data_IF_221650850646
#
_entry.id   IF_221650850646
#
_cell.length_a   1.000
_cell.length_b   1.000
_cell.length_c   1.000
_cell.angle_alpha   90.00
_cell.angle_beta   90.00
_cell.angle_gamma   90.00
#
_symmetry.space_group_name_H-M   'P 1'
#
loop_
_entity.id
_entity.type
_entity.pdbx_description
1 polymer ?
#
# COMPACT_ATOMS: atom_id res chain seq x y z
N UNK A 1 15.33 -7.64 25.71
CA UNK A 1 13.83 -7.29 25.57
C UNK A 1 13.80 -7.78 24.07
N UNK A 2 12.91 -8.34 23.72
CA UNK A 2 12.66 -9.44 22.66
C UNK A 2 12.46 -8.16 21.29
N UNK A 3 13.28 -7.97 20.41
CA UNK A 3 13.08 -7.23 19.72
C UNK A 3 11.82 -7.79 18.92
N UNK A 4 10.83 -6.56 18.72
CA UNK A 4 9.80 -6.55 17.81
C UNK A 4 9.46 -7.33 16.29
N UNK A 5 10.99 -7.33 15.78
CA UNK A 5 11.05 -7.75 14.29
C UNK A 5 10.57 -9.34 14.05
N UNK A 6 10.68 -10.51 15.12
CA UNK A 6 10.25 -11.61 14.87
C UNK A 6 8.85 -11.82 14.92
N UNK A 7 7.77 -11.04 15.33
CA UNK A 7 6.09 -10.94 15.45
C UNK A 7 5.69 -10.91 14.20
N UNK A 8 6.19 -10.45 12.82
CA UNK A 8 5.64 -9.99 11.69
C UNK A 8 6.29 -11.15 10.63
N UNK A 9 7.16 -11.58 10.95
CA UNK A 9 7.35 -12.71 9.99
C UNK A 9 7.00 -14.41 10.23
N UNK A 10 6.29 -14.59 8.82
CA UNK A 10 5.66 -15.60 9.62
C UNK A 10 4.16 -15.64 9.82
N UNK A 11 3.06 -15.34 9.36
CA UNK A 11 1.62 -14.84 9.92
C UNK A 11 0.74 -15.11 8.25
N UNK A 12 -0.04 -15.63 8.49
CA UNK A 12 -1.08 -16.08 7.65
C UNK A 12 -1.94 -14.81 7.29
N UNK A 13 -1.96 -14.45 5.95
CA UNK A 13 -2.78 -13.41 5.93
C UNK A 13 -4.24 -13.17 6.48
N UNK A 14 -4.75 -14.29 7.35
CA UNK A 14 -5.92 -14.42 7.51
C UNK A 14 -5.92 -13.73 9.02
N UNK A 15 -4.61 -14.41 9.72
CA UNK A 15 -4.57 -13.94 11.06
C UNK A 15 -3.65 -12.06 11.12
N UNK A 16 -3.25 -12.13 9.89
CA UNK A 16 -2.43 -10.33 9.46
C UNK A 16 -4.47 -9.47 9.48
N UNK A 17 -5.31 -9.77 8.92
CA UNK A 17 -6.30 -9.02 8.92
C UNK A 17 -7.03 -8.84 10.14
N UNK A 18 -6.79 -9.52 11.29
CA UNK A 18 -7.53 -9.73 12.56
C UNK A 18 -6.48 -8.85 13.85
N UNK A 19 -5.40 -8.44 13.31
CA UNK A 19 -4.35 -7.53 13.76
C UNK A 19 -4.08 -6.25 13.58
N UNK A 20 -4.23 -6.01 14.82
CA UNK A 20 -3.95 -4.35 15.33
C UNK A 20 -2.56 -3.98 14.76
N UNK A 21 -1.74 -3.19 14.12
CA UNK A 21 -0.71 -2.45 14.19
C UNK A 21 -0.35 -0.77 14.83
N UNK A 22 0.44 -1.24 15.47
CA UNK A 22 0.76 -0.11 16.32
C UNK A 22 1.45 1.24 15.38
N UNK A 23 0.47 2.17 15.40
CA UNK A 23 0.81 3.40 14.54
C UNK A 23 2.41 3.73 14.38
N UNK A 24 2.54 4.10 15.64
CA UNK A 24 3.97 4.29 15.97
C UNK A 24 5.04 3.71 15.48
N UNK A 25 5.14 2.42 15.33
CA UNK A 25 5.75 1.41 14.28
C UNK A 25 5.69 1.74 12.38
N UNK A 26 5.16 2.40 11.96
CA UNK A 26 4.96 2.68 10.72
C UNK A 26 5.68 3.69 10.13
N UNK A 27 5.60 3.09 8.56
CA UNK A 27 6.35 3.94 7.64
C UNK A 27 5.09 5.42 7.40
N UNK A 28 5.34 6.30 7.20
CA UNK A 28 4.43 7.68 7.02
C UNK A 28 5.48 8.41 5.91
N UNK A 29 4.58 8.47 4.70
CA UNK A 29 5.57 9.54 3.36
C UNK A 29 6.76 10.28 3.40
N UNK A 30 7.52 8.61 3.56
CA UNK A 30 9.09 8.45 3.38
C UNK A 30 9.35 8.58 2.13
N UNK A 31 8.83 9.68 1.23
CA UNK A 31 9.22 9.44 -0.21
C UNK A 31 10.39 11.03 -0.41
N UNK A 32 11.01 10.60 -1.16
CA UNK A 32 12.36 11.46 -2.07
C UNK A 32 12.25 13.06 -1.19
N UNK A 33 13.15 13.57 -0.97
CA UNK A 33 13.25 15.18 0.31
C UNK A 33 13.04 16.05 -1.28
N UNK A 34 13.08 15.80 -2.35
CA UNK A 34 13.61 17.06 -3.55
C UNK A 34 12.46 16.89 -4.09
N UNK A 35 11.19 15.99 -4.36
CA UNK A 35 10.06 15.91 -5.29
C UNK A 35 9.77 15.19 -5.99
N UNK A 36 10.70 14.87 -6.20
CA UNK A 36 11.69 14.21 -7.90
C UNK A 36 10.51 12.30 -8.64
N UNK A 37 9.70 12.25 -6.80
CA UNK A 37 9.43 10.83 -6.96
C UNK A 37 10.22 9.63 -7.58
N UNK A 38 11.79 10.12 -6.45
CA UNK A 38 12.89 8.79 -7.00
C UNK A 38 12.93 7.97 -6.29
N UNK A 39 12.91 6.58 -6.53
CA UNK A 39 13.49 5.65 -6.16
C UNK A 39 13.80 5.56 -4.44
N UNK A 40 12.99 5.26 -4.11
CA UNK A 40 13.60 4.83 -2.24
C UNK A 40 13.70 3.30 -2.26
N UNK A 41 14.88 3.10 -1.38
CA UNK A 41 14.99 1.34 -0.83
C UNK A 41 14.09 0.68 -0.09
N UNK A 42 13.35 1.72 0.76
CA UNK A 42 12.68 1.31 1.50
C UNK A 42 10.73 1.60 1.13
N UNK A 43 9.92 1.21 1.52
CA UNK A 43 8.47 1.46 1.25
C UNK A 43 8.23 2.99 1.77
N UNK A 44 7.93 4.20 0.39
CA UNK A 44 6.92 4.83 0.53
C UNK A 44 5.66 5.37 1.78
N UNK A 45 5.64 4.26 2.57
CA UNK A 45 4.55 4.13 3.75
C UNK A 45 3.52 4.64 3.33
N UNK A 46 2.55 5.25 4.89
CA UNK A 46 1.30 5.52 4.51
C UNK A 46 1.34 6.90 3.88
N UNK A 47 0.35 7.58 2.81
CA UNK A 47 0.61 8.76 2.28
C UNK A 47 0.07 9.63 3.57
N UNK A 48 0.57 11.03 3.41
CA UNK A 48 0.56 12.07 4.47
C UNK A 48 -1.29 12.40 5.10
N UNK A 49 -1.76 11.89 4.17
CA UNK A 49 -3.35 12.18 4.57
C UNK A 49 -3.46 11.33 5.62
N UNK A 50 -2.98 10.38 6.09
CA UNK A 50 -3.12 9.33 7.01
C UNK A 50 -2.43 10.21 9.01
N UNK A 51 -1.96 11.34 8.58
CA UNK A 51 -1.77 12.44 9.48
C UNK A 51 -3.27 12.45 10.63
N UNK A 52 -4.23 12.77 9.46
CA UNK A 52 -5.93 12.72 10.00
C UNK A 52 -6.61 11.56 10.46
N UNK A 53 -6.12 10.61 9.88
CA UNK A 53 -6.61 9.26 10.38
C UNK A 53 -5.86 8.22 11.36
N UNK A 54 -4.74 8.39 11.63
CA UNK A 54 -4.13 7.53 12.16
C UNK A 54 -4.56 6.95 14.05
N UNK A 55 -5.18 8.17 14.52
CA UNK A 55 -5.80 7.89 15.93
C UNK A 55 -7.17 7.13 15.70
N UNK A 56 -7.62 7.23 14.49
CA UNK A 56 -8.85 6.49 13.89
C UNK A 56 -8.62 4.64 14.66
N UNK A 57 -7.47 4.54 14.88
CA UNK A 57 -6.87 3.04 15.34
C UNK A 57 -7.24 2.03 14.40
N UNK A 58 -7.94 0.81 15.06
CA UNK A 58 -8.09 -0.07 14.79
C UNK A 58 -9.55 0.11 13.45
N UNK A 59 -10.33 0.97 13.31
CA UNK A 59 -11.23 0.97 12.60
C UNK A 59 -10.81 1.49 11.10
N UNK A 60 -9.24 1.60 10.47
CA UNK A 60 -8.32 1.97 9.42
C UNK A 60 -7.62 0.47 9.30
N UNK A 61 -7.73 -0.42 10.02
CA UNK A 61 -6.52 -1.86 10.13
C UNK A 61 -7.36 -2.82 9.91
N UNK A 62 -8.30 -3.10 10.96
CA UNK A 62 -9.29 -4.39 11.06
C UNK A 62 -10.54 -4.21 10.48
N UNK A 63 -11.00 -5.20 9.41
CA UNK A 63 -11.88 -5.25 8.90
C UNK A 63 -12.84 -6.67 8.60
N UNK A 64 -13.78 -6.75 7.93
CA UNK A 64 -14.53 -8.45 7.59
C UNK A 64 -13.78 -9.05 6.59
N UNK A 65 -13.10 -8.07 5.02
CA UNK A 65 -12.78 -8.16 3.97
C UNK A 65 -14.02 -9.03 3.09
N UNK A 66 -15.50 -8.82 3.03
CA UNK A 66 -16.01 -9.12 2.68
C UNK A 66 -16.04 -8.52 1.30
N UNK A 67 -15.61 -7.51 0.72
CA UNK A 67 -15.73 -7.25 -0.56
C UNK A 67 -14.74 -7.69 -1.30
N UNK A 68 -14.76 -8.05 -2.42
CA UNK A 68 -14.06 -8.54 -3.30
C UNK A 68 -12.73 -7.22 -3.94
N UNK A 69 -12.79 -6.68 -4.59
CA UNK A 69 -11.76 -5.32 -5.02
C UNK A 69 -12.19 -4.08 -4.61
N UNK A 70 -11.53 -2.92 -4.60
CA UNK A 70 -11.41 -1.42 -4.86
C UNK A 70 -10.77 -1.21 -5.90
N UNK A 71 -10.99 -0.25 -6.46
CA UNK A 71 -10.36 0.48 -7.42
C UNK A 71 -10.65 2.22 -7.00
N UNK A 72 -9.28 3.05 -6.38
CA UNK A 72 -9.57 4.17 -5.90
C UNK A 72 -8.21 5.12 -6.94
N UNK A 73 -8.08 4.95 -8.08
CA UNK A 73 -6.75 5.55 -7.81
C UNK A 73 -7.21 6.80 -9.22
N UNK A 74 -6.51 8.14 -8.82
CA UNK A 74 -6.24 9.07 -10.33
C UNK A 74 -5.85 8.49 -11.24
N UNK A 75 -7.06 8.63 -12.42
CA UNK A 75 -6.65 8.14 -13.61
C UNK A 75 -5.78 8.91 -14.60
N UNK A 76 -5.78 10.41 -13.95
CA UNK A 76 -5.05 11.87 -14.46
C UNK A 76 -3.46 12.13 -14.05
N UNK A 77 -3.10 11.57 -13.21
CA UNK A 77 -1.99 11.14 -12.59
C UNK A 77 -0.87 10.68 -13.48
N UNK A 78 0.57 10.93 -13.31
CA UNK A 78 1.70 10.16 -13.96
C UNK A 78 1.86 9.80 -15.61
N UNK A 79 1.18 10.95 -15.77
CA UNK A 79 1.65 11.50 -17.39
C UNK A 79 2.49 11.64 -17.61
N UNK A 80 3.53 12.20 -17.14
CA UNK A 80 4.60 12.31 -17.40
C UNK A 80 5.41 11.22 -17.68
N UNK A 81 5.05 10.29 -17.03
CA UNK A 81 5.99 9.19 -17.53
C UNK A 81 5.44 8.01 -18.57
N UNK A 82 4.43 7.82 -18.17
CA UNK A 82 2.85 6.76 -18.86
C UNK A 82 2.26 7.40 -20.01
N UNK A 83 2.37 8.42 -20.07
CA UNK A 83 1.03 8.85 -20.43
C UNK A 83 0.70 7.95 -22.11
N UNK A 84 1.99 8.13 -22.99
CA UNK A 84 2.43 7.60 -23.91
C UNK A 84 2.87 6.11 -24.21
N UNK A 85 2.62 5.25 -23.00
CA UNK A 85 2.77 3.70 -22.59
C UNK A 85 1.47 3.29 -23.15
N UNK A 86 1.52 1.87 -23.61
CA UNK A 86 0.37 0.69 -23.51
C UNK A 86 -0.29 0.59 -22.40
N UNK A 87 0.49 0.54 -21.41
CA UNK A 87 -0.05 0.17 -19.92
C UNK A 87 0.20 2.23 -19.40
N UNK A 88 -0.72 2.08 -19.15
CA UNK A 88 -1.08 3.91 -18.42
C UNK A 88 -2.47 3.39 -17.66
N UNK A 89 -2.64 4.69 -16.23
CA UNK A 89 -3.73 4.70 -15.98
C UNK A 89 -5.04 4.58 -16.26
N UNK A 90 -5.41 5.46 -17.57
CA UNK A 90 -6.68 5.30 -18.17
C UNK A 90 -6.58 3.90 -18.98
N UNK A 91 -5.58 3.43 -19.79
CA UNK A 91 -6.02 2.46 -19.48
C UNK A 91 -6.70 0.81 -19.16
N UNK A 92 -5.59 1.20 -17.56
CA UNK A 92 -6.26 0.48 -16.44
C UNK A 92 -7.24 0.45 -16.63
N UNK A 93 -7.78 1.92 -15.93
CA UNK A 93 -9.23 1.82 -15.81
C UNK A 93 -10.29 1.61 -16.55
N UNK A 94 -10.04 1.55 -18.50
CA UNK A 94 -10.74 1.19 -19.03
C UNK A 94 -10.99 -0.87 -18.85
N UNK A 95 -9.71 -1.20 -18.88
CA UNK A 95 -9.98 -2.54 -18.67
C UNK A 95 -10.69 -3.39 -17.83
N UNK A 96 -10.31 -2.59 -16.12
CA UNK A 96 -11.18 -2.73 -15.21
C UNK A 96 -12.84 -3.02 -15.33
N UNK A 97 -13.43 -1.48 -16.03
CA UNK A 97 -14.33 -1.39 -16.33
C UNK A 97 -14.97 -2.53 -17.62
N UNK A 98 -14.58 -2.95 -18.70
CA UNK A 98 -14.80 -3.97 -18.98
C UNK A 98 -15.51 -5.56 -17.84
N UNK A 99 -14.60 -5.43 -17.20
CA UNK A 99 -14.81 -6.14 -15.98
C UNK A 99 -15.38 -6.50 -14.50
N UNK A 100 -16.56 -4.66 -14.83
CA UNK A 100 -17.41 -4.24 -13.97
C UNK A 100 -16.55 -4.11 -12.46
N UNK A 101 -15.37 -4.10 -12.26
CA UNK A 101 -14.39 -3.20 -11.61
C UNK A 101 -14.47 -1.53 -11.53
N UNK A 102 -15.99 -0.67 -11.59
CA UNK A 102 -15.25 0.58 -11.31
C UNK A 102 -14.43 1.03 -10.65
N UNK A 103 -13.72 2.53 -11.02
CA UNK A 103 -12.95 3.12 -10.41
C UNK A 103 -13.90 4.27 -9.55
N UNK A 104 -13.50 4.20 -8.04
CA UNK A 104 -14.42 5.13 -7.51
C UNK A 104 -13.62 6.11 -6.95
N UNK A 105 -14.22 7.13 -6.91
CA UNK A 105 -13.58 8.30 -6.16
C UNK A 105 -14.26 8.45 -4.66
N UNK A 106 -13.10 8.28 -3.71
CA UNK A 106 -13.22 7.98 -2.31
C UNK A 106 -13.06 9.32 -1.67
N UNK A 107 -13.74 9.87 -0.53
CA UNK A 107 -13.41 10.89 0.48
C UNK A 107 -12.14 10.40 0.94
N UNK A 108 -11.08 11.49 1.15
CA UNK A 108 -9.96 10.85 1.59
C UNK A 108 -10.33 10.48 3.36
N UNK A 109 -10.90 11.36 4.06
CA UNK A 109 -11.48 11.05 5.64
C UNK A 109 -12.23 9.08 5.50
N UNK A 110 -12.63 9.07 4.28
CA UNK A 110 -12.99 7.72 4.45
C UNK A 110 -12.68 6.47 3.60
N UNK A 111 -11.55 6.83 3.00
CA UNK A 111 -10.15 5.75 2.51
C UNK A 111 -9.72 4.63 3.01
N UNK A 112 -8.97 5.61 4.32
CA UNK A 112 -8.79 4.42 5.23
C UNK A 112 -10.07 3.28 6.22
N UNK A 113 -10.84 3.99 6.80
CA UNK A 113 -11.73 3.30 6.79
C UNK A 113 -12.70 2.08 6.04
N UNK A 114 -12.33 2.63 4.73
CA UNK A 114 -12.95 1.48 3.72
C UNK A 114 -11.79 -0.05 3.44
N UNK A 115 -10.66 0.73 3.23
CA UNK A 115 -9.99 -0.55 3.18
C UNK A 115 -10.31 -1.66 3.78
N UNK A 116 -10.17 -2.03 5.09
CA UNK A 116 -9.95 -3.22 5.76
C UNK A 116 -11.41 -4.15 5.33
N UNK A 117 -12.74 -3.33 4.59
CA UNK A 117 -13.24 -4.47 4.17
C UNK A 117 -13.06 -4.51 2.70
N UNK A 118 -12.11 -4.62 2.20
CA UNK A 118 -11.82 -5.13 1.00
C UNK A 118 -10.73 -6.65 0.65
N UNK A 119 -11.04 -6.96 0.21
CA UNK A 119 -9.91 -8.17 -0.26
C UNK A 119 -8.37 -7.69 -1.19
N UNK A 120 -8.85 -7.13 -2.07
CA UNK A 120 -7.49 -6.32 -3.21
C UNK A 120 -8.13 -5.02 -3.11
N UNK A 121 -6.67 -4.54 -3.36
CA UNK A 121 -7.16 -2.97 -3.91
C UNK A 121 -5.93 -2.95 -4.97
N UNK A 122 -6.66 -2.29 -6.38
CA UNK A 122 -5.94 -1.91 -7.23
C UNK A 122 -5.28 -1.06 -7.40
N UNK A 123 -3.70 -1.21 -7.21
CA UNK A 123 -2.75 -0.43 -7.03
C UNK A 123 -1.73 -0.64 -7.85
N UNK A 124 -1.89 0.58 -8.80
CA UNK A 124 -0.52 0.75 -10.42
C UNK A 124 0.17 1.52 -10.22
N UNK A 125 1.30 1.77 -10.51
CA UNK A 125 2.51 2.69 -10.15
C UNK A 125 2.14 3.63 -10.36
N UNK A 126 2.60 4.72 -9.02
CA UNK A 126 2.49 6.00 -8.78
C UNK A 126 3.27 6.98 -9.71
N UNK A 127 3.34 7.95 -9.38
CA UNK A 127 4.62 8.80 -10.16
C UNK A 127 5.87 8.63 -10.51
N UNK A 128 6.27 8.02 -9.49
CA UNK A 128 7.03 7.04 -9.45
C UNK A 128 6.79 5.24 -9.36
N UNK A 129 7.92 4.26 -9.72
CA UNK A 129 7.15 3.02 -9.25
C UNK A 129 6.59 2.80 -8.34
N UNK A 130 6.87 3.21 -6.84
CA UNK A 130 6.25 2.69 -5.80
C UNK A 130 5.17 4.15 -5.49
N UNK A 131 3.85 3.36 -4.95
CA UNK A 131 2.64 3.83 -4.21
C UNK A 131 2.38 3.56 -3.03
N UNK A 132 2.04 4.68 -2.42
CA UNK A 132 1.50 4.74 -1.18
C UNK A 132 0.77 3.43 -1.13
N UNK A 133 -0.29 3.78 -1.73
CA UNK A 133 -1.91 2.57 -1.54
C UNK A 133 -1.06 1.18 -1.73
N UNK A 134 0.46 0.59 -2.66
CA UNK A 134 0.69 -0.91 -2.10
C UNK A 134 0.80 -0.56 -0.60
N UNK A 135 1.65 0.01 0.07
CA UNK A 135 1.74 0.03 1.86
C UNK A 135 0.21 0.12 2.36
N UNK A 136 -0.52 0.64 1.93
CA UNK A 136 -1.67 1.58 2.99
C UNK A 136 -2.66 0.03 2.36
N UNK A 137 -2.82 -0.89 1.27
CA UNK A 137 -3.54 -1.73 1.33
C UNK A 137 -3.03 -2.97 2.12
N UNK A 138 -1.52 -2.99 2.42
CA UNK A 138 -0.63 -4.55 2.82
C UNK A 138 -1.48 -3.96 4.49
N UNK A 139 -1.00 -2.78 5.04
CA UNK A 139 -1.46 -2.67 6.21
C UNK A 139 -3.00 -3.04 6.79
N UNK A 140 -3.54 -2.77 5.88
CA UNK A 140 -5.19 -2.87 6.08
C UNK A 140 -6.01 -4.03 5.77
N UNK A 141 -4.57 -5.02 5.67
CA UNK A 141 -5.25 -6.68 5.28
C UNK A 141 -5.68 -7.13 3.96
N UNK A 142 -5.61 -5.94 3.22
CA UNK A 142 -5.73 -5.93 1.58
C UNK A 142 -4.24 -6.93 0.96
N UNK A 143 -4.93 -7.26 0.18
CA UNK A 143 -3.94 -7.64 -1.08
C UNK A 143 -3.78 -7.19 -2.29
N UNK A 144 -2.53 -6.05 -2.92
CA UNK A 144 -2.48 -4.71 -3.62
C UNK A 144 -2.39 -5.68 -5.29
N UNK A 145 -2.74 -5.32 -6.07
CA UNK A 145 -2.75 -5.52 -7.33
C UNK A 145 -1.87 -4.89 -8.33
N UNK A 146 -0.54 -5.34 -8.29
CA UNK A 146 0.32 -4.15 -8.74
C UNK A 146 0.86 -4.46 -10.20
N UNK A 147 1.77 -3.30 -10.88
CA UNK A 147 1.90 -4.10 -12.23
C UNK A 147 3.56 -5.25 -11.83
N UNK A 148 3.93 -6.25 -12.74
CA UNK A 148 4.91 -6.83 -12.30
C UNK A 148 6.24 -6.14 -12.50
N UNK A 149 6.73 -5.56 -11.60
CA UNK A 149 8.11 -5.12 -11.71
C UNK A 149 9.31 -5.53 -10.29
N UNK A 150 10.32 -6.13 -11.34
CA UNK A 150 11.40 -6.31 -10.23
C UNK A 150 11.70 -5.77 -8.71
N UNK A 151 11.92 -4.33 -9.08
CA UNK A 151 12.27 -3.16 -8.15
C UNK A 151 11.11 -3.59 -6.66
N UNK A 152 9.59 -3.36 -6.94
CA UNK A 152 8.39 -3.90 -5.99
C UNK A 152 8.44 -5.01 -5.69
N UNK A 153 8.78 -6.37 -6.43
CA UNK A 153 9.25 -7.45 -5.93
C UNK A 153 10.26 -7.94 -4.41
N UNK A 154 11.65 -7.04 -4.91
CA UNK A 154 12.30 -6.99 -3.78
C UNK A 154 11.95 -6.32 -2.46
N UNK A 155 11.45 -4.82 -2.63
CA UNK A 155 10.58 -3.76 -1.68
C UNK A 155 10.05 -4.91 -1.01
N UNK A 156 8.44 -5.18 -1.49
CA UNK A 156 7.88 -6.38 -0.61
C UNK A 156 8.44 -7.16 -0.81
N UNK A 157 9.30 -7.91 -0.54
CA UNK A 157 9.88 -9.36 -0.87
C UNK A 157 9.08 -9.81 0.63
N UNK A 158 7.90 -10.71 0.62
CA UNK A 158 7.61 -11.81 1.00
C UNK A 158 5.90 -10.93 1.72
N UNK A 159 5.85 -10.14 1.30
CA UNK A 159 4.16 -9.39 1.86
C UNK A 159 3.53 -10.64 0.29
N UNK A 160 2.12 -10.08 0.77
CA UNK A 160 1.46 -10.51 -0.10
C UNK A 160 0.71 -9.53 -1.16
N UNK A 161 1.31 -9.90 -2.37
CA UNK A 161 0.99 -8.71 -3.37
C UNK A 161 0.37 -10.10 -4.92
N UNK A 162 -0.44 -9.33 -5.65
CA UNK A 162 -1.10 -10.04 -6.74
C UNK A 162 -0.30 -9.53 -7.74
N UNK A 163 0.70 -9.65 -8.50
CA UNK A 163 1.30 -9.09 -9.20
C UNK A 163 0.70 -9.06 -11.07
N UNK A 164 0.47 -8.36 -12.01
CA UNK A 164 -0.50 -8.51 -13.56
C UNK A 164 0.44 -8.16 -14.11
N UNK A 165 0.66 -8.59 -15.22
CA UNK A 165 1.20 -7.89 -16.04
C UNK A 165 0.46 -7.11 -17.44
N UNK A 166 -1.02 -7.58 -17.39
CA UNK A 166 -2.19 -7.09 -17.78
C UNK A 166 -3.86 -6.99 -16.81
N UNK A 167 -4.03 -5.95 -16.75
CA UNK A 167 -5.51 -5.79 -15.74
C UNK A 167 -6.56 -6.18 -16.81
N UNK A 168 -6.82 -6.61 -17.96
CA UNK A 168 -7.98 -7.23 -18.38
C UNK A 168 -8.01 -9.24 -17.82
N UNK A 169 -7.17 -9.35 -17.62
CA UNK A 169 -7.17 -10.51 -16.64
C UNK A 169 -7.70 -10.61 -15.31
N UNK A 170 -8.34 -9.12 -14.82
CA UNK A 170 -8.47 -9.27 -13.58
C UNK A 170 -9.65 -9.30 -13.31
N UNK A 171 -10.69 -10.23 -13.16
CA UNK A 171 -11.70 -10.81 -13.26
C UNK A 171 -12.51 -11.31 -11.57
N UNK A 172 -13.55 -11.14 -11.43
CA UNK A 172 -14.29 -12.07 -9.52
C UNK A 172 -14.05 -13.23 -9.78
N UNK A 173 -14.32 -14.05 -10.83
CA UNK A 173 -13.64 -14.71 -10.37
C UNK A 173 -11.96 -15.41 -10.45
N UNK A 174 -11.21 -14.85 -11.24
CA UNK A 174 -9.85 -14.79 -10.77
C UNK A 174 -9.71 -14.74 -9.62
N UNK A 175 -9.99 -13.45 -9.10
CA UNK A 175 -10.00 -12.83 -7.85
C UNK A 175 -10.12 -13.72 -6.47
N UNK A 176 -11.61 -14.39 -6.76
CA UNK A 176 -11.70 -15.42 -6.04
C UNK A 176 -10.56 -16.97 -5.93
N UNK A 177 -10.59 -17.53 -6.81
CA UNK A 177 -9.33 -18.21 -6.96
C UNK A 177 -8.29 -17.77 -6.42
N UNK A 178 -7.70 -16.53 -6.83
CA UNK A 178 -6.60 -16.26 -6.05
C UNK A 178 -6.31 -15.60 -4.14
N UNK A 179 -7.59 -15.14 -4.26
CA UNK A 179 -7.82 -14.82 -2.71
C UNK A 179 -7.94 -16.36 -1.65
N UNK A 180 -8.53 -17.29 -2.22
CA UNK A 180 -8.58 -18.79 -1.70
C UNK A 180 -7.03 -19.28 -1.29
N UNK A 181 -5.93 -19.12 -2.17
CA UNK A 181 -4.35 -19.44 -2.29
C UNK A 181 -3.90 -18.89 -1.39
N UNK A 182 -4.07 -17.35 -0.83
CA UNK A 182 -3.24 -16.64 -0.38
C UNK A 182 -3.97 -15.98 1.00
N UNK A 183 -5.20 -16.34 1.23
CA UNK A 183 -5.88 -15.54 2.44
C UNK A 183 -5.10 -16.91 3.93
N UNK A 184 -4.91 -18.37 3.82
CA UNK A 184 -4.03 -18.85 4.39
C UNK A 184 -2.65 -19.68 4.32
N UNK A 185 -1.93 -18.56 3.21
CA UNK A 185 -0.43 -18.96 3.17
C UNK A 185 0.06 -17.50 4.38
N UNK A 186 1.27 -18.02 4.77
CA UNK A 186 2.00 -17.52 5.39
C UNK A 186 2.59 -16.49 4.51
N UNK A 187 2.54 -14.95 5.61
CA UNK A 187 3.50 -14.23 4.76
C UNK A 187 4.86 -13.42 6.01
N UNK A 188 5.53 -12.93 5.11
CA UNK A 188 6.47 -11.57 6.00
C UNK A 188 6.62 -10.25 5.70
N UNK A 189 5.84 -9.82 6.81
CA UNK A 189 5.20 -8.75 6.77
C UNK A 189 6.21 -7.55 7.36
N UNK A 190 7.24 -8.41 8.71
CA UNK A 190 7.89 -7.14 8.94
C UNK A 190 8.53 -6.26 8.32
N UNK A 191 9.06 -6.40 6.85
CA UNK A 191 9.38 -4.96 5.95
C UNK A 191 8.81 -3.46 6.34
N UNK A 192 7.33 -4.06 6.68
CA UNK A 192 6.47 -2.44 6.16
C UNK A 192 6.54 -2.16 7.92
N UNK A 193 7.72 -2.58 8.52
CA UNK A 193 7.73 -1.15 10.06
C UNK A 193 9.23 -0.91 9.86
N UNK A 194 8.96 0.06 10.59
CA UNK A 194 10.46 0.66 11.06
C UNK A 194 11.39 0.05 11.56
N UNK A 195 10.80 -1.14 12.79
CA UNK A 195 11.77 -1.95 12.99
C UNK A 195 12.93 -2.97 12.34
N UNK A 196 12.10 -3.29 11.07
CA UNK A 196 12.71 -4.17 10.45
C UNK A 196 14.13 -3.39 9.92
N UNK A 197 13.87 -2.34 9.62
CA UNK A 197 15.19 -1.47 8.94
C UNK A 197 16.71 -1.08 9.80
N UNK A 198 17.81 -0.69 9.55
CA UNK A 198 18.89 -0.68 10.86
C UNK A 198 18.45 1.00 11.04
N UNK A 199 19.68 1.61 12.26
CA UNK A 199 19.07 2.73 12.51
C UNK A 199 19.57 3.59 11.55
N UNK A 200 20.63 3.53 10.77
CA UNK A 200 20.42 4.54 9.79
C UNK A 200 19.70 4.58 8.64
N UNK A 201 18.69 4.10 7.80
CA UNK A 201 17.72 3.88 7.26
C UNK A 201 16.24 4.09 8.05
N UNK A 202 16.44 3.74 9.63
CA UNK A 202 15.30 4.46 9.92
C UNK A 202 15.40 6.00 10.42
N UNK A 203 16.70 6.56 10.11
CA UNK A 203 16.83 8.15 10.83
C UNK A 203 16.58 8.51 9.06
N UNK A 204 16.60 7.96 8.27
CA UNK A 204 16.43 8.46 6.69
C UNK A 204 14.80 8.62 6.27
N UNK A 205 14.22 7.15 6.92
CA UNK A 205 12.53 7.20 6.89
C UNK A 205 12.25 8.02 7.56
N UNK A 206 12.37 8.49 8.77
CA UNK A 206 11.91 9.72 9.85
C UNK A 206 12.01 11.07 9.25
N UNK A 207 13.23 11.04 8.42
CA UNK A 207 13.52 12.88 8.23
C UNK A 207 12.96 13.05 6.78
N UNK A 208 12.62 12.00 5.84
CA UNK A 208 11.47 11.46 4.92
C UNK A 208 10.38 12.11 4.84
N UNK A 209 9.83 11.25 5.84
CA UNK A 209 8.61 11.60 6.21
C UNK A 209 8.25 12.94 6.94
N UNK A 210 9.20 12.96 8.03
CA UNK A 210 8.93 15.06 9.09
C UNK A 210 9.18 15.76 7.55
N UNK A 211 10.15 15.82 6.74
CA UNK A 211 9.99 16.55 5.73
C UNK A 211 8.60 17.00 5.19
N UNK A 212 8.07 16.16 4.24
CA UNK A 212 6.73 16.00 3.95
C UNK A 212 5.69 16.45 4.55
N UNK A 213 5.76 16.05 5.36
CA UNK A 213 4.77 16.03 6.78
C UNK A 213 4.71 17.72 7.46
N UNK A 214 5.67 17.63 7.39
CA UNK A 214 5.53 19.57 7.80
C UNK A 214 5.53 20.43 6.91
N UNK A 215 6.09 20.10 5.59
CA UNK A 215 5.62 21.33 4.68
C UNK A 215 3.63 20.49 4.60
N UNK A 216 2.88 19.19 3.79
CA UNK A 216 2.30 19.24 3.41
C UNK A 216 0.68 19.46 5.36
N UNK A 217 1.26 19.52 6.55
CA UNK A 217 0.09 19.43 7.22
C UNK A 217 0.75 20.40 8.31
N UNK A 218 2.11 20.80 8.63
CA UNK A 218 2.47 21.58 9.38
C UNK A 218 2.95 20.80 11.33
N UNK A 219 2.89 19.28 10.88
CA UNK A 219 2.71 18.37 11.87
C UNK A 219 4.39 17.56 11.74
N UNK A 220 4.78 17.14 12.92
CA UNK A 220 5.65 15.59 12.64
C UNK A 220 4.72 14.27 12.97
N UNK A 221 5.23 13.60 12.63
CA UNK A 221 5.01 12.00 12.90
C UNK A 221 5.49 11.27 13.62
N UNK A 222 7.29 11.54 13.49
CA UNK A 222 7.96 10.93 14.17
C UNK A 222 8.61 12.19 15.44
N UNK A 223 8.72 11.70 16.66
CA UNK A 223 9.79 12.47 17.38
C UNK A 223 11.49 11.72 16.79
N UNK A 224 11.39 12.80 16.48
CA UNK A 224 13.23 12.97 16.02
C UNK A 224 13.79 14.40 16.77
#
# INVERSE_FOLDING_TARGET
MNHPIKTYSCMTLREWQQLYKDPSTLIVQASAMDGSDSWQHFPIGMNWTYMYNYTKGIQTQVGDHNLMVISCFNSNTDTRRRSSHTVNRKAIEINLLQNRIANQVIPIDKYFEALPNYKFVISPEGNGVDCHRHYEALLAGCIPIIEENTKIKKKYKGCPILFTKDYSEITEKYLSEQYDKMIDTEYDFSRLFLGYYDTETQEDIKQCGNCWLTRLTNQKFYDV
#
